data_IF_571824945848
#
_entry.id   IF_571824945848
#
_cell.length_a   1.000
_cell.length_b   1.000
_cell.length_c   1.000
_cell.angle_alpha   90.00
_cell.angle_beta   90.00
_cell.angle_gamma   90.00
#
_symmetry.space_group_name_H-M   'P 1'
#
loop_
_entity.id
_entity.type
_entity.pdbx_description
1 polymer ?
#
# COMPACT_ATOMS: atom_id res chain seq x y z
N UNK A 1 -20.81 -10.48 -25.55
CA UNK A 1 -21.04 -10.36 -24.23
C UNK A 1 -19.89 -10.43 -23.48
N UNK A 2 -19.95 -11.85 -23.23
CA UNK A 2 -18.76 -12.12 -22.37
C UNK A 2 -17.23 -12.27 -22.87
N UNK A 3 -17.09 -12.16 -24.75
CA UNK A 3 -16.19 -12.15 -25.03
C UNK A 3 -14.92 -10.54 -25.10
N UNK A 4 -16.12 -9.65 -24.85
CA UNK A 4 -15.63 -8.00 -24.86
C UNK A 4 -15.90 -7.99 -23.18
N UNK A 5 -16.04 -8.70 -22.13
CA UNK A 5 -15.96 -8.55 -21.40
C UNK A 5 -14.67 -9.00 -20.69
N UNK A 6 -14.18 -10.20 -21.23
CA UNK A 6 -12.92 -10.68 -20.96
C UNK A 6 -11.60 -10.16 -21.88
N UNK A 7 -12.03 -9.16 -22.58
CA UNK A 7 -11.24 -8.12 -23.38
C UNK A 7 -10.64 -7.20 -22.33
N UNK A 8 -11.48 -6.47 -21.71
CA UNK A 8 -11.32 -5.37 -20.77
C UNK A 8 -10.10 -6.46 -19.45
N UNK A 9 -10.15 -7.81 -19.13
CA UNK A 9 -9.32 -8.38 -18.18
C UNK A 9 -8.35 -8.64 -19.25
N UNK A 10 -7.60 -8.88 -19.81
CA UNK A 10 -6.61 -9.09 -20.66
C UNK A 10 -5.28 -8.92 -19.56
N UNK A 11 -4.94 -8.12 -19.16
CA UNK A 11 -3.57 -7.91 -18.37
C UNK A 11 -4.10 -8.71 -17.22
N UNK A 12 -4.88 -9.29 -16.30
CA UNK A 12 -5.30 -10.01 -15.49
C UNK A 12 -5.17 -11.41 -15.57
N UNK A 13 -5.17 -11.71 -16.84
CA UNK A 13 -5.49 -12.98 -17.38
C UNK A 13 -4.51 -13.36 -17.81
N UNK A 14 -3.95 -12.70 -18.11
CA UNK A 14 -2.43 -12.91 -18.63
C UNK A 14 -1.41 -13.06 -17.51
N UNK A 15 -1.32 -12.41 -16.72
CA UNK A 15 -0.82 -12.38 -14.92
C UNK A 15 -1.18 -13.72 -14.21
N UNK A 16 -2.22 -14.10 -14.17
CA UNK A 16 -3.00 -15.22 -13.50
C UNK A 16 -2.68 -16.35 -14.52
N UNK A 17 -2.45 -16.75 -15.78
CA UNK A 17 -1.82 -17.68 -16.55
C UNK A 17 -0.37 -17.66 -16.70
N UNK A 18 0.64 -17.07 -16.32
CA UNK A 18 1.79 -16.72 -16.29
C UNK A 18 2.21 -17.29 -14.90
N UNK A 19 1.63 -17.35 -13.97
CA UNK A 19 1.86 -17.42 -12.34
C UNK A 19 1.31 -18.76 -12.65
N UNK A 20 0.22 -19.57 -13.19
CA UNK A 20 -0.25 -21.01 -13.01
C UNK A 20 1.41 -21.96 -13.85
N UNK A 21 1.31 -20.57 -15.43
CA UNK A 21 2.33 -21.71 -15.96
C UNK A 21 4.02 -21.92 -15.29
N UNK A 22 3.99 -20.52 -14.70
CA UNK A 22 5.55 -20.38 -14.02
C UNK A 22 5.66 -21.48 -13.06
N UNK A 23 4.66 -21.55 -12.05
CA UNK A 23 4.41 -22.58 -11.05
C UNK A 23 4.92 -23.97 -11.60
N UNK A 24 3.86 -24.50 -12.81
CA UNK A 24 4.05 -25.31 -13.40
C UNK A 24 5.44 -26.41 -13.88
N UNK A 25 5.76 -25.11 -15.19
CA UNK A 25 7.79 -24.98 -15.16
C UNK A 25 8.49 -25.17 -13.94
N UNK A 26 8.58 -24.56 -13.05
CA UNK A 26 9.07 -24.82 -11.99
C UNK A 26 8.87 -26.01 -11.02
N UNK A 27 8.22 -26.26 -11.03
CA UNK A 27 7.74 -27.48 -9.99
C UNK A 27 7.91 -29.25 -10.99
N UNK A 28 8.27 -28.85 -12.44
CA UNK A 28 8.49 -29.93 -13.67
C UNK A 28 9.85 -29.99 -14.08
N UNK A 29 10.97 -28.65 -14.11
CA UNK A 29 11.83 -28.62 -13.88
C UNK A 29 13.11 -28.65 -13.22
N UNK A 30 13.21 -27.57 -12.84
CA UNK A 30 14.57 -26.92 -11.68
C UNK A 30 14.36 -26.46 -10.19
N UNK A 31 13.34 -26.10 -10.10
CA UNK A 31 12.62 -25.85 -8.89
C UNK A 31 13.41 -24.40 -8.16
N UNK A 32 14.24 -24.42 -7.21
CA UNK A 32 14.93 -23.52 -7.00
C UNK A 32 15.29 -22.87 -7.89
N UNK A 33 17.13 -23.63 -8.58
CA UNK A 33 17.66 -23.21 -10.00
C UNK A 33 17.01 -21.92 -10.52
N UNK A 34 15.42 -22.08 -10.77
CA UNK A 34 15.00 -20.87 -11.87
C UNK A 34 14.40 -20.07 -11.07
N UNK A 35 14.40 -20.18 -10.05
CA UNK A 35 13.91 -18.80 -9.08
C UNK A 35 14.63 -17.59 -9.31
N UNK A 36 15.68 -17.04 -9.76
CA UNK A 36 16.18 -15.97 -10.14
C UNK A 36 15.98 -15.92 -11.57
N UNK A 37 16.09 -16.65 -12.58
CA UNK A 37 15.78 -16.79 -13.88
C UNK A 37 14.15 -16.20 -13.59
N UNK A 38 13.18 -16.79 -12.96
CA UNK A 38 11.63 -16.35 -13.15
C UNK A 38 11.53 -14.93 -11.70
N UNK A 39 12.33 -14.86 -11.25
CA UNK A 39 12.31 -13.06 -10.66
C UNK A 39 12.68 -11.93 -11.62
N UNK A 40 13.72 -12.22 -12.74
CA UNK A 40 13.69 -11.25 -13.34
C UNK A 40 13.14 -11.60 -14.63
N UNK A 41 12.27 -12.92 -15.07
CA UNK A 41 11.42 -13.08 -16.42
C UNK A 41 9.66 -12.19 -15.76
N UNK A 42 9.51 -12.45 -14.34
CA UNK A 42 8.07 -12.16 -13.89
C UNK A 42 8.16 -10.90 -13.87
N UNK A 43 9.15 -9.88 -13.34
CA UNK A 43 9.53 -7.68 -13.29
C UNK A 43 9.73 -7.73 -14.37
N UNK A 44 10.31 -8.23 -15.95
CA UNK A 44 9.96 -7.79 -16.92
C UNK A 44 8.45 -8.37 -17.56
N UNK A 45 7.39 -9.42 -17.49
CA UNK A 45 6.26 -9.25 -17.25
C UNK A 45 5.51 -8.44 -16.62
N UNK A 46 5.55 -8.21 -15.77
CA UNK A 46 4.90 -6.94 -14.82
C UNK A 46 4.86 -5.85 -15.79
N UNK A 47 6.82 -5.39 -16.09
CA UNK A 47 6.92 -3.99 -16.56
C UNK A 47 5.83 -3.72 -18.01
N UNK A 48 6.01 -4.88 -18.58
CA UNK A 48 5.50 -5.03 -20.12
C UNK A 48 4.13 -4.63 -20.00
N UNK A 49 2.91 -5.24 -18.82
CA UNK A 49 1.71 -5.07 -18.72
C UNK A 49 1.68 -3.89 -17.71
N UNK A 50 2.56 -3.12 -17.32
CA UNK A 50 2.29 -1.65 -16.70
C UNK A 50 2.48 -0.84 -18.07
N UNK A 51 3.43 -1.30 -18.97
CA UNK A 51 3.37 -0.10 -19.98
C UNK A 51 2.13 -0.38 -21.09
N UNK A 52 1.74 -1.51 -20.88
CA UNK A 52 0.61 -2.04 -22.38
C UNK A 52 -0.50 -1.17 -21.12
N UNK A 53 -0.64 -1.29 -20.11
CA UNK A 53 -1.90 -0.34 -19.40
C UNK A 53 -1.84 1.07 -19.40
N UNK A 54 -0.51 1.87 -19.90
CA UNK A 54 -0.11 3.28 -19.50
C UNK A 54 -0.61 3.45 -20.73
N UNK A 55 -0.70 2.32 -22.10
CA UNK A 55 -0.74 3.11 -23.38
C UNK A 55 -2.03 2.65 -23.60
N UNK A 56 -2.74 1.78 -23.03
CA UNK A 56 -4.19 1.20 -23.67
C UNK A 56 -5.47 2.68 -23.11
N UNK A 57 -6.08 2.91 -24.14
CA UNK A 57 -6.93 3.07 -23.73
C UNK A 57 -7.36 4.93 -23.37
N UNK A 58 -8.39 5.32 -23.95
CA UNK A 58 -9.16 6.61 -23.06
C UNK A 58 -10.84 5.84 -22.50
N UNK A 59 -11.34 6.45 -21.56
CA UNK A 59 -12.79 6.62 -21.59
C UNK A 59 -12.77 5.42 -20.27
N UNK A 60 -13.77 5.23 -20.55
CA UNK A 60 -14.72 4.16 -18.84
C UNK A 60 -14.99 2.88 -19.56
N UNK A 61 -14.50 1.53 -19.29
CA UNK A 61 -14.93 0.35 -19.92
C UNK A 61 -15.33 -0.39 -18.94
N UNK A 62 -16.89 -1.15 -19.06
CA UNK A 62 -17.52 -1.79 -17.46
C UNK A 62 -17.34 -3.36 -18.47
N UNK A 63 -17.02 -4.09 -17.65
CA UNK A 63 -16.92 -5.12 -17.53
C UNK A 63 -18.03 -5.96 -16.69
N UNK A 64 -19.03 -7.54 -17.03
CA UNK A 64 -19.68 -8.12 -16.28
C UNK A 64 -20.97 -7.32 -15.20
N UNK A 65 -21.68 -6.44 -15.78
CA UNK A 65 -22.72 -5.89 -15.63
C UNK A 65 -22.68 -4.65 -14.39
N UNK A 66 -20.97 -3.96 -14.54
CA UNK A 66 -20.05 -3.19 -13.80
C UNK A 66 -19.14 -3.76 -12.35
N UNK A 67 -19.66 -4.94 -12.64
CA UNK A 67 -18.87 -5.53 -11.15
C UNK A 67 -17.24 -5.13 -11.59
N UNK A 68 -16.64 -5.10 -13.18
CA UNK A 68 -15.25 -4.67 -13.08
C UNK A 68 -15.30 -3.29 -14.11
N UNK A 69 -14.90 -2.21 -13.18
CA UNK A 69 -14.77 -0.71 -14.26
C UNK A 69 -12.62 -0.54 -14.34
N UNK A 70 -12.53 -0.50 -15.25
CA UNK A 70 -11.63 -0.29 -16.28
C UNK A 70 -11.61 1.37 -16.66
N UNK A 71 -11.00 2.52 -15.83
CA UNK A 71 -11.27 3.78 -15.76
C UNK A 71 -9.64 4.42 -15.84
N UNK A 72 -9.59 5.64 -15.94
CA UNK A 72 -8.55 6.28 -15.82
C UNK A 72 -7.54 6.46 -14.57
N UNK A 73 -8.78 6.42 -13.00
CA UNK A 73 -8.13 6.33 -12.04
C UNK A 73 -7.61 4.97 -11.73
N UNK A 74 -8.46 3.90 -12.58
CA UNK A 74 -8.15 2.56 -11.82
C UNK A 74 -6.63 2.00 -12.79
N UNK A 75 -6.29 2.02 -13.92
CA UNK A 75 -5.29 2.49 -15.03
C UNK A 75 -3.75 2.70 -14.49
N UNK A 76 -4.07 4.06 -13.55
CA UNK A 76 -3.19 4.83 -12.82
C UNK A 76 -2.78 4.33 -12.02
N UNK A 77 -3.64 3.74 -11.36
CA UNK A 77 -3.52 2.70 -9.55
C UNK A 77 -2.75 1.44 -9.92
N UNK A 78 -3.17 0.79 -11.35
CA UNK A 78 -2.55 -0.24 -11.87
C UNK A 78 -1.14 -0.06 -11.74
N UNK A 79 -0.86 0.58 -12.88
CA UNK A 79 0.08 1.19 -13.46
C UNK A 79 1.24 1.16 -12.04
N UNK A 80 1.05 2.30 -11.25
CA UNK A 80 2.15 2.30 -9.96
C UNK A 80 2.07 0.85 -9.34
N UNK A 81 1.22 0.10 -9.04
CA UNK A 81 1.67 -1.48 -8.55
C UNK A 81 1.82 -2.26 -9.15
N UNK A 82 2.19 -2.18 -10.87
CA UNK A 82 2.98 -3.03 -11.69
C UNK A 82 4.21 -2.55 -11.36
N UNK A 83 4.88 -1.49 -11.92
CA UNK A 83 5.76 -0.51 -11.70
C UNK A 83 6.81 -1.15 -10.50
N UNK A 84 6.01 -0.70 -9.01
CA UNK A 84 6.22 -0.72 -8.08
C UNK A 84 6.62 -2.07 -7.55
N UNK A 85 5.71 -3.15 -7.80
CA UNK A 85 5.85 -4.58 -7.40
C UNK A 85 7.66 -5.29 -8.51
N UNK A 86 7.68 -4.53 -9.79
CA UNK A 86 7.94 -5.09 -10.64
C UNK A 86 9.73 -4.65 -10.19
N UNK A 87 9.91 -3.49 -9.35
CA UNK A 87 10.90 -2.53 -9.13
C UNK A 87 11.78 -3.68 -8.10
N UNK A 88 10.60 -3.72 -7.14
CA UNK A 88 11.03 -4.58 -5.59
C UNK A 88 11.51 -5.76 -6.30
N UNK A 89 11.15 -6.64 -7.12
CA UNK A 89 11.43 -7.92 -7.50
C UNK A 89 13.16 -7.52 -8.14
N UNK A 90 13.32 -6.57 -8.84
CA UNK A 90 14.84 -6.64 -9.14
C UNK A 90 15.62 -5.91 -7.95
N UNK A 91 15.22 -5.14 -7.30
CA UNK A 91 15.82 -4.28 -6.47
C UNK A 91 16.59 -5.03 -5.26
N UNK A 92 15.38 -5.92 -4.98
CA UNK A 92 15.56 -7.60 -4.07
C UNK A 92 16.37 -8.69 -4.54
N UNK A 93 16.75 -8.95 -5.35
CA UNK A 93 17.11 -10.05 -6.31
C UNK A 93 17.95 -10.59 -5.85
N UNK A 94 19.32 -9.70 -5.82
CA UNK A 94 20.39 -9.68 -5.01
C UNK A 94 20.47 -10.14 -3.53
N UNK A 95 19.81 -9.29 -3.44
CA UNK A 95 19.17 -9.64 -1.45
C UNK A 95 19.17 -11.04 -1.24
N UNK A 96 18.03 -11.40 -1.77
CA UNK A 96 17.48 -12.79 -1.48
C UNK A 96 17.89 -13.77 -1.90
N UNK A 97 18.92 -13.60 -3.08
CA UNK A 97 20.23 -15.08 -3.49
C UNK A 97 21.24 -14.63 -2.84
N UNK A 98 21.39 -13.45 -1.71
CA UNK A 98 22.79 -13.73 -0.56
C UNK A 98 22.62 -14.00 0.63
N UNK A 99 20.98 -13.91 1.21
CA UNK A 99 20.72 -14.72 1.94
C UNK A 99 19.87 -15.89 2.17
N UNK A 100 20.21 -16.53 0.79
CA UNK A 100 19.46 -17.77 0.34
C UNK A 100 18.08 -18.21 0.53
N UNK A 101 17.36 -17.11 0.58
CA UNK A 101 15.85 -16.60 0.77
C UNK A 101 15.32 -16.67 -0.51
N UNK A 102 15.96 -16.83 -1.85
CA UNK A 102 15.37 -17.12 -3.03
C UNK A 102 14.40 -18.02 -3.02
N UNK A 103 13.35 -18.59 -3.41
CA UNK A 103 12.90 -19.83 -4.31
C UNK A 103 11.84 -19.38 -5.16
N UNK A 104 11.19 -20.57 -5.89
CA UNK A 104 10.82 -19.88 -6.74
C UNK A 104 9.11 -19.87 -6.85
N UNK A 105 8.89 -19.80 -5.47
CA UNK A 105 7.66 -19.75 -5.33
C UNK A 105 7.38 -18.06 -4.67
N UNK A 106 8.71 -17.53 -4.65
CA UNK A 106 8.68 -15.84 -4.43
C UNK A 106 7.77 -14.89 -5.48
N UNK A 107 8.50 -15.11 -6.68
CA UNK A 107 8.37 -14.60 -7.66
C UNK A 107 6.75 -14.78 -8.24
N UNK A 108 6.47 -16.06 -8.16
CA UNK A 108 4.52 -16.53 -8.50
C UNK A 108 4.11 -15.81 -7.49
N UNK A 109 4.19 -15.87 -6.09
CA UNK A 109 3.06 -15.20 -5.15
C UNK A 109 3.02 -13.87 -5.46
N UNK A 110 4.24 -13.39 -5.92
CA UNK A 110 4.54 -11.45 -6.06
C UNK A 110 3.44 -11.27 -7.06
N UNK A 111 3.19 -11.86 -8.52
CA UNK A 111 2.21 -12.31 -9.34
C UNK A 111 0.66 -12.35 -9.10
N UNK A 112 0.78 -13.25 -8.25
CA UNK A 112 -0.86 -13.54 -7.53
C UNK A 112 -1.53 -12.41 -6.65
N UNK A 113 -0.44 -11.60 -5.31
CA UNK A 113 -0.59 -10.81 -5.04
C UNK A 113 -1.13 -9.25 -6.26
N UNK A 114 -0.18 -9.06 -7.19
CA UNK A 114 -0.62 -8.04 -8.26
C UNK A 114 -1.60 -8.34 -8.69
N UNK A 115 -1.99 -9.96 -9.31
CA UNK A 115 -3.89 -9.80 -9.80
C UNK A 115 -4.49 -9.63 -8.63
N UNK A 116 -4.76 -9.29 -7.23
CA UNK A 116 -5.59 -8.75 -6.47
C UNK A 116 -5.53 -7.72 -6.50
N UNK A 117 -4.47 -7.10 -6.56
CA UNK A 117 -4.05 -5.65 -6.36
C UNK A 117 -5.51 -5.23 -7.12
N UNK A 118 -4.49 -5.51 -8.61
CA UNK A 118 -5.22 -5.41 -9.93
C UNK A 118 -6.74 -5.25 -9.69
N UNK A 119 -7.21 -6.45 -9.22
CA UNK A 119 -8.85 -6.28 -8.96
C UNK A 119 -9.64 -5.49 -8.34
N UNK A 120 -8.57 -5.88 -7.14
CA UNK A 120 -9.36 -4.81 -5.76
C UNK A 120 -9.71 -3.50 -6.59
N UNK A 121 -8.83 -2.46 -7.11
CA UNK A 121 -8.28 -1.38 -8.13
C UNK A 121 -9.62 -1.27 -8.97
N UNK A 122 -10.20 -1.88 -9.62
CA UNK A 122 -10.95 -2.09 -10.56
C UNK A 122 -12.02 -2.83 -10.30
N UNK A 123 -12.84 -3.20 -8.62
CA UNK A 123 -13.83 -3.65 -7.90
C UNK A 123 -14.71 -2.52 -8.68
N UNK A 124 -16.17 -2.98 -9.18
CA UNK A 124 -17.37 -2.19 -8.82
C UNK A 124 -18.27 -3.02 -8.14
N UNK A 125 -17.99 -3.85 -7.41
CA UNK A 125 -19.20 -4.77 -6.37
C UNK A 125 -18.09 -5.07 -5.18
N UNK A 126 -18.89 -5.14 -4.00
CA UNK A 126 -17.94 -5.48 -2.75
C UNK A 126 -17.41 -6.94 -2.66
N UNK A 127 -17.94 -7.70 -3.61
CA UNK A 127 -17.83 -9.20 -3.50
C UNK A 127 -16.12 -9.22 -4.68
N UNK A 128 -16.73 -8.64 -5.93
CA UNK A 128 -15.38 -8.77 -6.80
C UNK A 128 -14.25 -7.79 -6.00
N UNK A 129 -14.28 -6.72 -5.30
CA UNK A 129 -13.42 -6.17 -4.62
C UNK A 129 -12.59 -7.32 -3.05
N UNK A 130 -13.48 -8.03 -2.50
CA UNK A 130 -13.27 -8.78 -1.73
C UNK A 130 -12.23 -9.97 -1.83
N UNK A 131 -12.64 -10.60 -3.33
CA UNK A 131 -11.49 -11.75 -3.78
C UNK A 131 -10.79 -11.24 -4.21
N UNK A 132 -10.38 -9.78 -4.80
CA UNK A 132 -9.36 -9.34 -4.78
C UNK A 132 -8.24 -9.43 -3.53
N UNK A 133 -8.92 -8.41 -3.04
CA UNK A 133 -8.56 -7.89 -1.03
C UNK A 133 -8.39 -9.81 -0.74
N UNK A 134 -8.95 -10.85 -0.88
CA UNK A 134 -8.03 -12.34 0.11
C UNK A 134 -6.68 -12.23 -0.95
N UNK A 135 -7.05 -12.35 -2.70
CA UNK A 135 -6.09 -13.28 -2.86
C UNK A 135 -4.75 -12.75 -2.94
N UNK A 136 -4.84 -10.85 -2.77
CA UNK A 136 -3.31 -10.41 -2.67
C UNK A 136 -3.05 -10.96 -1.04
N UNK A 137 -3.65 -10.55 -0.21
CA UNK A 137 -3.42 -11.19 1.04
C UNK A 137 -3.11 -12.41 1.53
N UNK A 138 -3.52 -13.08 1.14
CA UNK A 138 -3.07 -14.80 1.46
C UNK A 138 -1.58 -14.52 1.02
N UNK A 139 -1.37 -14.29 -0.21
CA UNK A 139 0.26 -14.48 -0.83
C UNK A 139 0.98 -13.72 -0.43
N UNK A 140 0.46 -12.55 0.01
CA UNK A 140 1.66 -11.39 1.21
C UNK A 140 1.69 -12.58 2.24
N UNK A 141 0.44 -12.50 2.95
CA UNK A 141 0.94 -13.36 4.22
C UNK A 141 2.18 -14.38 3.90
N UNK A 142 2.28 -15.72 3.18
CA UNK A 142 3.30 -16.55 3.13
C UNK A 142 4.25 -15.65 2.64
N UNK A 143 4.25 -14.97 1.60
CA UNK A 143 5.57 -13.93 1.66
C UNK A 143 6.94 -13.59 2.78
N UNK A 144 5.52 -13.02 3.80
CA UNK A 144 5.80 -12.21 5.11
C UNK A 144 6.81 -13.41 5.69
N UNK A 145 6.33 -15.13 5.64
CA UNK A 145 6.97 -15.99 6.58
C UNK A 145 8.29 -16.65 5.85
N UNK A 146 8.33 -16.24 4.33
CA UNK A 146 9.43 -17.20 3.97
C UNK A 146 10.20 -17.56 4.24
N UNK A 147 11.06 -16.53 5.92
CA UNK A 147 12.48 -17.57 6.12
C UNK A 147 11.95 -18.03 7.41
N UNK A 148 11.29 -18.99 6.82
CA UNK A 148 11.00 -20.16 7.89
C UNK A 148 11.92 -20.37 8.92
N UNK A 149 13.23 -20.48 8.99
CA UNK A 149 13.56 -20.72 10.10
C UNK A 149 14.57 -19.55 10.97
N UNK A 150 13.80 -18.71 11.04
CA UNK A 150 13.65 -17.61 11.84
C UNK A 150 12.50 -17.32 12.74
N UNK A 151 12.41 -17.46 14.05
CA UNK A 151 11.31 -17.27 14.72
C UNK A 151 10.65 -15.98 14.74
N UNK A 152 11.45 -14.84 14.49
CA UNK A 152 11.01 -13.36 13.42
C UNK A 152 10.14 -13.05 12.85
N UNK A 153 10.98 -13.84 11.69
CA UNK A 153 9.64 -13.57 10.43
C UNK A 153 8.50 -14.51 10.46
N UNK A 154 8.46 -16.00 11.19
CA UNK A 154 7.84 -16.88 11.26
C UNK A 154 6.22 -15.99 12.31
N UNK A 155 7.02 -15.40 13.42
CA UNK A 155 6.10 -14.72 14.05
C UNK A 155 5.33 -13.24 13.31
N UNK A 156 6.42 -12.64 12.99
CA UNK A 156 5.77 -11.65 11.88
C UNK A 156 4.75 -12.22 10.81
N UNK A 157 5.17 -13.14 9.96
CA UNK A 157 4.02 -13.78 9.56
C UNK A 157 2.55 -14.42 9.64
N UNK A 158 2.49 -15.10 10.87
CA UNK A 158 1.37 -15.13 12.09
C UNK A 158 0.49 -13.94 12.54
N UNK A 159 1.44 -13.02 13.15
CA UNK A 159 0.72 -11.55 13.22
C UNK A 159 0.04 -10.84 12.18
N UNK A 160 0.80 -11.29 10.91
CA UNK A 160 0.32 -10.39 9.91
C UNK A 160 -1.03 -11.42 9.55
N UNK A 161 -1.26 -12.78 9.34
CA UNK A 161 -2.20 -13.51 8.84
C UNK A 161 -3.56 -13.49 10.28
N UNK A 162 -3.37 -13.52 11.29
CA UNK A 162 -4.36 -13.37 12.25
C UNK A 162 -4.91 -12.23 12.09
N UNK A 163 -4.03 -11.08 12.77
CA UNK A 163 -4.79 -9.71 12.84
C UNK A 163 -5.48 -9.41 10.96
N UNK A 164 -4.67 -9.92 9.82
CA UNK A 164 -5.34 -9.92 8.47
C UNK A 164 -6.56 -10.47 8.30
N UNK A 165 -6.89 -11.53 8.97
CA UNK A 165 -8.09 -12.43 9.07
C UNK A 165 -9.16 -11.67 9.61
N UNK A 166 -8.81 -11.42 11.27
CA UNK A 166 -9.73 -10.24 11.49
C UNK A 166 -10.09 -9.02 11.02
N UNK A 167 -9.48 -8.63 10.22
CA UNK A 167 -9.75 -7.37 9.49
C UNK A 167 -10.31 -7.73 8.15
N UNK A 168 -10.16 -8.95 7.28
CA UNK A 168 -10.75 -9.59 6.61
C UNK A 168 -12.71 -9.89 6.92
N UNK A 169 -12.68 -10.61 8.01
CA UNK A 169 -13.73 -10.75 8.46
C UNK A 169 -14.31 -9.40 9.13
N UNK A 170 -14.30 -8.42 9.45
CA UNK A 170 -14.57 -6.42 9.94
C UNK A 170 -15.45 -6.73 8.06
N UNK A 171 -14.36 -6.57 7.06
CA UNK A 171 -14.69 -6.13 5.73
C UNK A 171 -16.17 -7.26 5.38
N UNK A 172 -15.94 -8.05 5.74
CA UNK A 172 -16.76 -8.95 5.04
C UNK A 172 -18.19 -8.74 5.76
N UNK A 173 -18.96 -8.44 6.95
CA UNK A 173 -19.71 -7.94 8.01
C UNK A 173 -20.03 -6.61 7.71
N UNK A 174 -19.14 -5.94 7.41
CA UNK A 174 -19.91 -4.39 6.72
C UNK A 174 -20.61 -4.80 5.71
N UNK A 175 -19.81 -5.85 4.66
CA UNK A 175 -20.68 -5.62 3.28
C UNK A 175 -21.69 -6.50 3.29
N UNK A 176 -21.94 -7.33 4.58
CA UNK A 176 -22.71 -8.31 4.90
C UNK A 176 -23.96 -7.44 4.98
N UNK A 177 -24.25 -6.29 6.22
CA UNK A 177 -24.75 -5.04 6.80
C UNK A 177 -24.98 -4.36 5.61
N UNK A 178 -24.53 -4.00 4.29
CA UNK A 178 -24.14 -3.11 3.13
C UNK A 178 -25.16 -3.64 2.35
N UNK A 179 -25.30 -5.34 2.23
CA UNK A 179 -25.87 -5.79 1.34
C UNK A 179 -27.48 -6.31 2.01
N UNK A 180 -27.06 -6.61 2.93
CA UNK A 180 -28.70 -6.28 3.82
C UNK A 180 -29.52 -5.10 3.94
N UNK A 181 -29.04 -4.07 4.00
CA UNK A 181 -29.59 -2.80 3.97
C UNK A 181 -29.86 -2.09 2.13
N UNK A 182 -28.85 -2.23 1.93
CA UNK A 182 -29.45 -1.80 -0.31
C UNK A 182 -29.68 -2.87 -0.69
N UNK A 183 -29.40 -4.21 -0.87
CA UNK A 183 -30.44 -4.93 -1.25
C UNK A 183 -29.34 -5.14 -2.64
N UNK A 184 -28.07 -5.13 -2.69
CA UNK A 184 -26.69 -5.57 -3.60
C UNK A 184 -25.36 -5.13 -3.21
N UNK A 185 -24.58 -5.58 -4.16
CA UNK A 185 -23.59 -5.58 -3.67
C UNK A 185 -22.54 -4.73 -4.94
N UNK A 186 -23.23 -4.11 -5.23
CA UNK A 186 -22.98 -3.11 -6.80
C UNK A 186 -22.64 -2.02 -5.69
N UNK A 187 -21.61 -0.85 -6.38
CA UNK A 187 -21.56 0.02 -5.60
C UNK A 187 -22.49 1.13 -6.28
N UNK A 188 -22.92 0.89 -7.30
CA UNK A 188 -23.87 1.84 -8.16
C UNK A 188 -25.52 2.16 -7.17
N UNK A 189 -25.42 0.49 -7.14
CA UNK A 189 -27.33 0.01 -6.25
C UNK A 189 -26.91 0.51 -4.67
N UNK A 190 -25.80 0.57 -4.43
CA UNK A 190 -25.09 1.17 -2.75
C UNK A 190 -25.34 2.51 -3.04
N UNK A 191 -24.69 3.55 -3.25
CA UNK A 191 -25.31 4.78 -3.48
C UNK A 191 -26.45 5.02 -3.91
N UNK A 192 -27.39 4.53 -4.56
CA UNK A 192 -28.50 4.72 -4.55
C UNK A 192 -29.41 4.78 -2.97
N UNK A 193 -28.79 3.62 -2.79
CA UNK A 193 -29.49 2.86 -1.22
C UNK A 193 -29.07 4.22 -0.27
N UNK A 194 -28.00 4.90 -0.35
CA UNK A 194 -27.46 5.67 0.51
C UNK A 194 -27.81 7.20 0.17
N UNK A 195 -28.21 7.45 -0.77
CA UNK A 195 -28.62 9.24 -1.13
C UNK A 195 -30.24 9.23 -0.30
N UNK A 196 -30.63 8.36 0.03
CA UNK A 196 -31.93 8.68 0.77
C UNK A 196 -32.19 9.56 1.80
N UNK A 197 -33.39 10.80 2.74
CA UNK A 197 -32.95 11.42 3.10
C UNK A 197 -32.73 11.26 4.49
N UNK A 198 -32.74 10.08 4.82
CA UNK A 198 -32.10 9.43 6.18
C UNK A 198 -31.33 8.09 5.56
N UNK A 199 -30.07 8.05 5.93
CA UNK A 199 -29.23 6.64 5.57
C UNK A 199 -29.78 5.53 6.26
N UNK A 200 -29.59 4.49 6.28
CA UNK A 200 -30.63 3.35 7.49
C UNK A 200 -29.21 3.16 8.45
N UNK A 201 -29.71 2.75 9.63
CA UNK A 201 -28.44 2.59 10.45
C UNK A 201 -27.53 1.39 10.08
N UNK A 202 -28.44 0.74 9.43
CA UNK A 202 -27.56 -0.73 9.44
C UNK A 202 -26.41 -0.54 8.26
N UNK A 203 -26.70 0.51 7.59
CA UNK A 203 -26.03 1.05 5.84
C UNK A 203 -24.73 1.47 6.91
N UNK A 204 -24.87 2.53 7.62
CA UNK A 204 -23.86 3.60 8.48
C UNK A 204 -23.12 2.10 9.25
N UNK A 205 -23.27 0.99 10.14
CA UNK A 205 -22.56 0.38 10.48
C UNK A 205 -21.74 -0.72 9.71
N UNK A 206 -22.33 -0.91 8.58
CA UNK A 206 -22.16 -1.64 7.25
C UNK A 206 -21.13 -0.53 6.69
N UNK A 207 -21.07 0.90 6.36
CA UNK A 207 -19.95 1.58 6.45
C UNK A 207 -18.76 2.05 7.34
N UNK A 208 -18.87 2.02 8.10
CA UNK A 208 -18.31 1.76 9.89
C UNK A 208 -17.29 0.57 9.87
N UNK A 209 -18.00 -0.52 9.65
CA UNK A 209 -16.65 -1.66 9.23
C UNK A 209 -15.70 -1.87 7.87
N UNK A 210 -16.37 -1.41 7.03
CA UNK A 210 -15.53 -1.85 5.69
C UNK A 210 -14.46 -0.68 5.94
N UNK A 211 -14.92 0.76 6.60
CA UNK A 211 -14.11 1.71 6.90
C UNK A 211 -12.78 1.11 7.68
N UNK A 212 -12.80 0.64 8.52
CA UNK A 212 -12.02 -0.02 9.56
C UNK A 212 -11.15 -1.03 9.05
N UNK A 213 -12.07 -2.32 8.21
CA UNK A 213 -11.09 -2.82 7.60
C UNK A 213 -9.80 -2.41 6.83
N UNK A 214 -10.48 -1.24 5.77
CA UNK A 214 -9.78 -0.65 4.41
C UNK A 214 -8.31 0.15 5.64
N UNK A 215 -8.92 0.45 6.78
CA UNK A 215 -8.26 1.73 7.65
C UNK A 215 -6.53 1.09 8.20
N UNK A 216 -7.00 -0.79 8.65
CA UNK A 216 -6.01 -1.89 8.94
C UNK A 216 -5.15 -2.14 7.61
N UNK A 217 -5.91 -2.18 6.32
CA UNK A 217 -4.94 -2.66 5.16
C UNK A 217 -3.95 -1.63 4.80
N UNK A 218 -4.27 0.19 5.11
CA UNK A 218 -3.27 1.05 4.88
C UNK A 218 -2.35 1.04 5.87
N UNK A 219 -2.88 0.32 6.80
CA UNK A 219 -1.64 0.46 8.44
C UNK A 219 -2.12 1.93 8.97
N UNK A 220 -3.20 2.05 8.72
CA UNK A 220 -3.76 4.18 9.64
C UNK A 220 -4.35 3.82 10.82
N UNK A 221 -3.90 4.51 11.91
CA UNK A 221 -4.22 4.37 13.16
C UNK A 221 -5.78 4.55 13.49
N UNK A 222 -6.57 3.50 14.39
CA UNK A 222 -5.87 2.61 15.17
C UNK A 222 -5.39 1.26 15.05
N UNK A 223 -5.55 0.90 13.71
CA UNK A 223 -5.38 -0.45 13.25
C UNK A 223 -4.36 -0.60 12.68
N UNK A 224 -3.50 0.00 12.96
CA UNK A 224 -1.71 -0.07 12.50
C UNK A 224 -1.01 -1.08 13.32
N UNK A 225 -1.52 -1.84 14.45
CA UNK A 225 -0.62 -2.80 15.11
C UNK A 225 0.01 -3.43 14.51
N UNK A 226 -0.16 -4.32 13.41
CA UNK A 226 0.47 -5.31 12.69
C UNK A 226 1.57 -4.80 12.03
N UNK A 227 1.84 -3.60 11.72
CA UNK A 227 2.58 -3.03 10.83
C UNK A 227 3.67 -2.84 11.39
N UNK A 228 4.30 -2.21 12.25
CA UNK A 228 5.68 -2.43 13.08
C UNK A 228 6.42 -3.73 12.80
N UNK A 229 5.66 -4.88 13.68
CA UNK A 229 5.94 -6.08 13.98
C UNK A 229 6.58 -6.68 12.90
N UNK A 230 5.37 -6.68 11.40
CA UNK A 230 5.50 -7.36 10.13
C UNK A 230 6.66 -6.65 9.44
N UNK A 231 7.07 -5.28 9.66
CA UNK A 231 8.06 -4.41 9.09
C UNK A 231 9.82 -4.88 9.49
N UNK A 232 9.06 -5.35 10.34
CA UNK A 232 10.84 -5.30 11.52
C UNK A 232 11.39 -6.99 11.48
N UNK A 233 10.02 -7.77 11.40
CA UNK A 233 10.32 -9.09 11.16
C UNK A 233 10.27 -9.91 10.12
N UNK A 234 10.27 -9.09 8.81
CA UNK A 234 9.96 -9.89 7.42
C UNK A 234 11.12 -9.75 6.90
N UNK A 235 11.69 -10.38 5.79
CA UNK A 235 13.34 -9.89 5.38
C UNK A 235 13.05 -8.34 4.61
N UNK A 236 14.44 -7.62 4.43
CA UNK A 236 14.06 -6.51 3.59
C UNK A 236 13.69 -6.55 2.55
N UNK A 237 13.65 -7.39 1.36
CA UNK A 237 12.83 -7.35 0.23
C UNK A 237 10.83 -7.16 0.47
N UNK A 238 10.39 -8.47 1.53
CA UNK A 238 9.54 -8.57 1.19
C UNK A 238 8.62 -6.93 2.20
N UNK A 239 9.39 -6.06 3.29
CA UNK A 239 9.00 -5.00 4.12
C UNK A 239 9.14 -3.94 2.53
N UNK A 240 10.16 -3.53 1.68
CA UNK A 240 9.75 -3.07 0.50
C UNK A 240 8.38 -3.11 -0.45
N UNK A 241 7.92 -4.45 -0.03
CA UNK A 241 6.91 -4.45 -1.32
C UNK A 241 6.05 -4.11 -0.38
N UNK A 242 6.14 -4.57 1.52
CA UNK A 242 4.61 -4.21 1.53
C UNK A 242 4.86 -2.57 2.09
N UNK A 243 5.79 -1.86 2.03
CA UNK A 243 5.51 -0.31 1.75
C UNK A 243 5.25 0.29 0.91
N UNK A 244 4.87 -0.34 -0.56
CA UNK A 244 4.73 0.09 -1.82
C UNK A 244 3.43 -0.65 -2.47
N UNK A 245 3.58 -1.11 -3.17
CA UNK A 245 2.50 -1.81 -4.30
C UNK A 245 1.25 -1.95 -3.01
N UNK A 246 1.13 -2.66 -2.23
CA UNK A 246 0.02 -2.78 -1.55
C UNK A 246 -0.52 -2.15 -0.88
N UNK A 247 0.34 -0.73 -0.64
CA UNK A 247 -0.57 0.43 -0.31
C UNK A 247 -0.90 1.55 -1.04
N UNK A 248 -0.87 1.15 -2.44
CA UNK A 248 -0.90 2.19 -3.62
C UNK A 248 -2.61 1.21 -3.81
N UNK A 249 -2.59 -0.22 -3.67
CA UNK A 249 -3.36 -0.59 -4.29
C UNK A 249 -4.61 -0.83 -2.53
N UNK A 250 -4.27 -0.58 -1.39
CA UNK A 250 -5.01 -0.45 -0.57
C UNK A 250 -6.15 1.08 -0.19
N UNK A 251 -5.01 1.81 -0.88
CA UNK A 251 -5.77 3.48 -0.80
C UNK A 251 -6.65 3.54 -2.11
N UNK A 252 -5.82 3.28 -3.27
CA UNK A 252 -7.09 3.04 -4.41
C UNK A 252 -8.23 2.78 -4.24
N UNK A 253 -8.39 1.52 -3.38
CA UNK A 253 -9.52 1.18 -3.07
C UNK A 253 -10.46 1.50 -2.17
N UNK A 254 -9.77 2.13 -1.21
CA UNK A 254 -10.29 3.13 -0.36
C UNK A 254 -11.03 4.15 -0.51
N UNK A 255 -10.32 4.80 -1.61
CA UNK A 255 -11.30 5.78 -2.61
C UNK A 255 -12.38 5.13 -3.63
N UNK A 256 -12.21 4.06 -4.08
CA UNK A 256 -13.24 3.28 -4.72
C UNK A 256 -14.43 3.13 -3.44
N UNK A 257 -14.20 2.86 -2.62
CA UNK A 257 -15.40 2.43 -1.75
C UNK A 257 -16.12 3.96 -1.35
N UNK A 258 -15.32 4.72 -1.00
CA UNK A 258 -15.85 6.03 -0.26
C UNK A 258 -16.62 6.77 -1.22
N UNK A 259 -15.91 6.73 -2.36
CA UNK A 259 -16.54 8.02 -3.17
C UNK A 259 -17.77 6.89 -4.18
N UNK A 260 -17.05 5.64 -4.79
CA UNK A 260 -18.33 5.09 -5.90
C UNK A 260 -19.05 4.12 -5.10
N UNK A 261 -19.52 3.73 -3.82
CA UNK A 261 -19.88 2.98 -3.29
C UNK A 261 -20.75 4.32 -2.41
N UNK A 262 -20.21 4.62 -1.34
CA UNK A 262 -20.74 6.17 -0.32
C UNK A 262 -20.86 7.30 -0.74
N UNK A 263 -20.01 7.21 -1.95
CA UNK A 263 -20.39 9.23 -2.61
C UNK A 263 -21.31 9.86 -2.20
N UNK A 264 -22.18 9.68 -1.90
CA UNK A 264 -23.47 10.17 -1.22
C UNK A 264 -23.90 10.90 -0.22
N UNK A 265 -23.19 10.12 0.89
CA UNK A 265 -22.76 10.11 1.90
C UNK A 265 -21.19 10.79 2.45
N UNK A 266 -20.98 11.88 1.80
CA UNK A 266 -19.94 12.50 2.12
C UNK A 266 -19.37 13.05 3.69
N UNK A 267 -20.23 13.50 4.09
CA UNK A 267 -19.86 14.13 5.50
C UNK A 267 -20.29 13.16 6.64
N UNK A 268 -20.80 11.47 6.16
CA UNK A 268 -20.25 10.62 7.46
C UNK A 268 -18.93 9.67 7.65
N UNK A 269 -18.40 9.87 6.25
CA UNK A 269 -17.02 9.10 6.15
C UNK A 269 -16.07 9.66 6.18
N UNK A 270 -16.35 11.38 5.80
CA UNK A 270 -15.19 12.65 6.07
C UNK A 270 -14.71 12.33 6.98
N UNK A 271 -15.94 12.43 8.35
CA UNK A 271 -15.46 13.01 9.78
C UNK A 271 -14.53 11.31 10.19
N UNK A 272 -14.72 10.35 9.76
CA UNK A 272 -14.16 9.01 9.86
C UNK A 272 -12.65 9.00 9.38
N UNK A 273 -12.32 9.69 8.26
CA UNK A 273 -11.06 9.58 7.52
C UNK A 273 -10.42 10.44 8.13
N UNK A 274 -10.93 11.80 8.51
CA UNK A 274 -10.60 13.00 9.12
C UNK A 274 -9.55 12.60 10.57
N UNK A 275 -10.45 11.80 11.41
CA UNK A 275 -9.82 11.17 12.88
C UNK A 275 -8.47 10.25 12.57
N UNK A 276 -8.85 9.20 11.23
CA UNK A 276 -7.95 7.94 10.93
C UNK A 276 -6.52 8.89 10.51
N UNK A 277 -6.88 10.33 9.79
CA UNK A 277 -5.41 11.05 9.69
C UNK A 277 -4.87 11.36 10.53
N UNK A 278 -5.57 12.34 11.24
CA UNK A 278 -5.31 12.81 12.47
C UNK A 278 -4.06 11.97 13.46
N UNK A 279 -4.77 10.49 14.00
CA UNK A 279 -4.40 10.22 14.52
C UNK A 279 -2.99 9.14 13.75
N UNK A 280 -3.36 8.89 12.60
CA UNK A 280 -1.79 8.49 12.10
C UNK A 280 -1.03 9.18 11.88
N UNK A 281 -1.09 10.92 11.63
CA UNK A 281 0.07 11.59 11.46
C UNK A 281 1.08 11.88 12.93
N UNK A 282 -0.02 11.61 14.10
CA UNK A 282 0.61 11.98 15.64
C UNK A 282 1.41 10.52 16.38
N UNK A 283 0.78 9.25 15.97
CA UNK A 283 1.11 8.14 16.62
C UNK A 283 2.17 7.92 15.62
N UNK A 284 2.26 7.88 14.56
CA UNK A 284 3.21 7.74 13.67
C UNK A 284 4.38 8.23 14.01
N UNK A 285 4.19 9.99 13.91
CA UNK A 285 5.15 10.67 14.43
C UNK A 285 5.72 10.49 15.56
N UNK A 286 5.03 10.54 16.22
CA UNK A 286 5.56 10.20 17.98
C UNK A 286 6.63 8.77 18.26
N UNK A 287 5.95 7.81 17.64
CA UNK A 287 6.25 6.94 17.73
C UNK A 287 7.56 6.18 17.40
N UNK A 288 7.85 6.87 15.88
CA UNK A 288 9.35 7.10 15.46
C UNK A 288 10.35 7.28 15.64
N UNK A 289 10.15 8.42 16.66
CA UNK A 289 11.41 9.36 17.58
C UNK A 289 12.18 7.88 18.75
N UNK A 290 11.19 7.01 19.38
CA UNK A 290 12.06 5.86 19.59
C UNK A 290 12.73 5.12 19.16
N UNK A 291 12.76 4.74 17.91
CA UNK A 291 13.30 3.60 17.27
C UNK A 291 14.58 3.72 17.50
N UNK A 292 14.83 2.26 17.54
CA UNK A 292 16.28 2.07 17.05
C UNK A 292 16.65 1.32 16.03
N UNK A 293 15.88 0.27 15.75
CA UNK A 293 15.77 -0.15 14.20
C UNK A 293 14.84 0.53 12.85
N UNK A 294 15.72 0.52 12.29
CA UNK A 294 15.66 1.16 10.71
C UNK A 294 14.40 1.05 10.21
N UNK A 295 13.98 -0.56 9.69
CA UNK A 295 12.51 -0.83 9.43
C UNK A 295 11.32 -0.70 10.29
N UNK A 296 11.91 -0.75 11.66
CA UNK A 296 10.27 -0.26 12.54
C UNK A 296 10.09 1.53 12.41
N UNK A 297 11.01 1.59 12.56
CA UNK A 297 11.10 3.94 12.00
C UNK A 297 10.30 4.05 10.88
N UNK A 298 10.95 2.99 9.70
CA UNK A 298 10.05 3.06 8.50
C UNK A 298 8.26 2.50 8.58
N UNK A 299 8.61 1.77 9.60
CA UNK A 299 6.87 1.43 9.43
C UNK A 299 6.36 2.49 10.14
N UNK A 300 6.88 3.05 11.22
CA UNK A 300 5.93 4.92 12.19
C UNK A 300 6.00 5.17 10.94
N UNK A 301 6.89 5.88 9.78
CA UNK A 301 7.13 6.84 8.67
C UNK A 301 5.91 6.57 8.19
N UNK A 302 5.70 5.08 7.57
CA UNK A 302 4.85 4.96 6.81
C UNK A 302 2.90 5.02 7.06
N UNK A 303 3.30 4.35 8.47
CA UNK A 303 1.88 4.94 9.26
C UNK A 303 1.80 6.39 9.19
N UNK A 304 2.45 7.45 9.56
CA UNK A 304 2.25 8.51 9.24
C UNK A 304 2.40 9.22 7.96
N UNK A 305 2.96 8.73 6.55
CA UNK A 305 2.51 9.05 5.33
C UNK A 305 0.76 8.15 4.99
N UNK A 306 0.47 7.72 5.95
CA UNK A 306 -1.23 7.22 5.26
C UNK A 306 -1.89 8.29 6.36
N UNK A 307 -1.47 8.71 7.15
CA UNK A 307 -2.25 9.84 7.27
C UNK A 307 -2.67 10.67 6.73
N UNK A 308 -1.41 11.47 5.89
CA UNK A 308 -1.30 12.57 4.94
C UNK A 308 -2.08 12.18 3.74
N UNK A 309 -2.10 10.94 3.21
CA UNK A 309 -3.11 10.22 1.79
C UNK A 309 -4.19 9.95 2.53
N UNK A 310 -4.98 9.87 3.48
CA UNK A 310 -6.30 9.85 3.98
C UNK A 310 -6.47 11.15 4.15
N UNK A 311 -5.90 12.04 4.60
CA UNK A 311 -6.09 13.85 4.57
C UNK A 311 -6.61 13.87 3.27
N UNK A 312 -5.96 14.06 2.17
CA UNK A 312 -6.16 14.45 0.78
C UNK A 312 -7.69 13.56 0.26
N UNK A 313 -7.83 12.43 0.40
CA UNK A 313 -9.85 11.23 0.44
C UNK A 313 -10.04 12.02 1.20
N UNK A 314 -9.73 12.53 2.83
CA UNK A 314 -11.07 13.13 3.28
C UNK A 314 -11.27 14.74 2.87
N UNK A 315 -10.92 15.47 1.95
CA UNK A 315 -11.62 16.34 1.04
C UNK A 315 -12.71 15.89 0.01
N UNK A 316 -13.13 14.89 -0.03
CA UNK A 316 -14.08 14.39 -1.08
C UNK A 316 -14.44 14.73 -1.76
N UNK A 317 -13.26 15.44 -2.48
CA UNK A 317 -13.40 15.67 -4.09
C UNK A 317 -12.44 15.11 -4.64
N UNK A 318 -12.91 15.60 -6.16
CA UNK A 318 -11.98 14.92 -7.19
C UNK A 318 -10.36 15.74 -6.86
N UNK A 319 -10.13 16.36 -6.62
CA UNK A 319 -9.12 17.31 -6.68
C UNK A 319 -8.32 16.86 -5.44
N UNK A 320 -8.74 16.17 -4.40
CA UNK A 320 -8.52 15.75 -2.91
C UNK A 320 -7.83 14.16 -3.74
N UNK A 321 -8.74 13.35 -4.48
CA UNK A 321 -8.34 11.87 -5.03
C UNK A 321 -7.27 11.87 -6.03
N UNK A 322 -6.85 13.49 -7.09
CA UNK A 322 -5.93 13.42 -7.19
C UNK A 322 -4.63 13.57 -6.82
N UNK A 323 -4.69 14.34 -5.90
CA UNK A 323 -3.44 15.20 -4.71
C UNK A 323 -3.19 13.82 -4.07
N UNK A 324 -3.92 12.48 -3.59
CA UNK A 324 -3.64 11.53 -2.64
C UNK A 324 -3.08 10.54 -4.30
N UNK A 325 -3.43 10.44 -4.79
CA UNK A 325 -2.12 9.81 -6.30
C UNK A 325 -1.41 10.36 -6.54
N UNK A 326 -1.14 11.45 -6.45
CA UNK A 326 0.27 12.41 -6.41
C UNK A 326 0.97 11.62 -5.77
N UNK A 327 0.80 11.71 -4.28
CA UNK A 327 1.28 11.81 -2.75
C UNK A 327 1.88 10.53 -2.81
N UNK A 328 0.80 9.12 -3.34
CA UNK A 328 0.94 7.67 -3.15
C UNK A 328 2.58 7.43 -4.39
N UNK A 329 2.60 8.07 -5.49
CA UNK A 329 3.74 7.89 -6.49
C UNK A 329 4.63 8.34 -6.02
N UNK A 330 4.66 9.43 -5.50
CA UNK A 330 5.92 10.25 -4.64
C UNK A 330 6.60 9.26 -3.35
N UNK A 331 5.64 8.44 -2.57
CA UNK A 331 6.04 8.30 -1.12
C UNK A 331 6.08 6.50 -1.60
N UNK A 332 5.95 6.26 -3.02
CA UNK A 332 6.36 4.71 -3.54
C UNK A 332 7.58 5.18 -3.56
N UNK A 333 8.08 5.60 -4.40
CA UNK A 333 9.67 6.19 -5.13
C UNK A 333 10.14 6.44 -3.90
N UNK A 334 9.91 6.87 -3.12
CA UNK A 334 10.81 7.63 -1.48
C UNK A 334 11.14 6.19 -1.09
N UNK A 335 9.99 4.99 -0.94
CA UNK A 335 9.97 4.02 0.00
C UNK A 335 10.92 3.01 -0.77
N UNK A 336 11.06 3.08 -2.05
CA UNK A 336 11.96 2.06 -3.07
C UNK A 336 12.87 2.16 -2.45
N UNK A 337 13.68 3.81 -3.39
CA UNK A 337 15.12 4.12 -3.13
C UNK A 337 15.35 3.70 -1.37
N UNK A 338 14.63 4.00 -0.37
CA UNK A 338 14.91 3.79 0.88
C UNK A 338 15.05 2.45 1.03
N UNK A 339 14.32 1.43 0.73
CA UNK A 339 14.63 0.11 1.29
C UNK A 339 15.64 -0.37 0.28
N UNK A 340 15.95 0.31 -0.99
CA UNK A 340 16.68 -0.57 -1.79
C UNK A 340 18.00 -0.18 -0.89
N UNK A 341 18.76 1.20 -0.31
CA UNK A 341 19.49 1.57 0.83
C UNK A 341 19.84 0.78 1.97
N UNK A 342 18.53 0.05 2.52
CA UNK A 342 18.63 -0.45 3.69
C UNK A 342 18.86 -2.10 3.24
N UNK A 343 18.57 -2.38 2.23
CA UNK A 343 18.92 -4.28 1.97
C UNK A 343 20.32 -4.12 1.61
N UNK A 344 20.89 -3.17 1.67
CA UNK A 344 22.74 -2.96 1.55
C UNK A 344 23.37 -3.05 2.59
N UNK A 345 22.71 -2.79 3.89
CA UNK A 345 23.32 -2.88 4.88
C UNK A 345 23.27 -3.82 5.64
N UNK A 346 24.83 -3.84 6.06
CA UNK A 346 25.37 -5.39 6.02
C UNK A 346 26.54 -5.41 7.34
N UNK A 347 26.71 -5.97 8.05
CA UNK A 347 28.18 -6.37 8.50
C UNK A 347 28.13 -7.54 9.07
N UNK A 348 29.47 -8.04 8.66
CA UNK A 348 30.13 -9.27 8.63
C UNK A 348 29.53 -10.46 7.93
N UNK A 349 28.61 -9.91 6.06
CA UNK A 349 27.87 -10.55 5.26
C UNK A 349 26.13 -10.59 5.95
N UNK A 350 26.08 -10.32 7.19
CA UNK A 350 24.71 -10.21 7.05
C UNK A 350 24.22 -9.05 7.53
N UNK A 351 22.85 -9.06 6.92
CA UNK A 351 21.63 -8.12 7.34
C UNK A 351 21.74 -7.46 8.77
N UNK A 352 21.99 -5.97 8.20
CA UNK A 352 21.95 -5.09 9.79
C UNK A 352 20.93 -4.08 9.64
N UNK A 353 19.97 -4.06 10.67
CA UNK A 353 18.37 -3.61 10.66
C UNK A 353 18.85 -1.71 11.62
N UNK A 354 19.72 -2.01 12.52
CA UNK A 354 20.22 -1.04 13.46
C UNK A 354 20.66 0.38 12.94
N UNK A 355 19.62 1.16 13.66
CA UNK A 355 20.21 2.54 13.04
C UNK A 355 21.82 2.57 13.59
N UNK A 356 22.20 2.25 14.84
CA UNK A 356 24.13 2.65 15.30
C UNK A 356 24.80 2.10 13.87
N UNK A 357 24.31 1.58 13.09
CA UNK A 357 25.11 0.69 12.44
C UNK A 357 25.36 1.90 11.13
N UNK A 358 24.47 3.22 11.29
CA UNK A 358 24.42 4.41 10.36
C UNK A 358 25.44 5.10 11.25
N UNK A 359 25.89 4.36 11.54
CA UNK A 359 27.41 5.60 12.72
C UNK A 359 28.36 5.39 11.96
N UNK A 360 29.29 6.98 11.28
CA UNK A 360 30.13 6.92 10.29
C UNK A 360 30.35 6.29 8.97
N UNK A 361 28.63 6.42 8.56
CA UNK A 361 28.63 5.98 7.23
C UNK A 361 29.13 6.42 6.41
N UNK A 362 28.66 7.74 6.46
CA UNK A 362 29.06 9.13 5.52
C UNK A 362 30.87 9.30 5.10
N UNK A 363 31.31 8.58 5.73
CA UNK A 363 33.11 8.86 6.10
C UNK A 363 33.46 7.87 5.33
N UNK A 364 32.99 6.35 5.05
CA UNK A 364 33.17 5.44 4.20
C UNK A 364 32.22 5.42 3.01
N UNK A 365 31.44 5.34 3.04
CA UNK A 365 30.32 5.37 1.70
C UNK A 365 29.41 6.65 1.47
N UNK A 366 30.41 8.03 1.09
CA UNK A 366 29.64 9.25 1.01
C UNK A 366 28.50 9.18 0.14
N UNK A 367 28.28 8.95 -1.23
CA UNK A 367 27.60 8.64 -2.05
C UNK A 367 26.36 7.83 -1.45
N UNK A 368 26.40 7.25 -1.02
CA UNK A 368 25.14 5.95 -0.20
C UNK A 368 24.30 7.14 0.93
N UNK A 369 25.41 7.69 1.65
CA UNK A 369 25.13 8.38 2.80
C UNK A 369 24.61 9.59 2.19
N UNK A 370 24.73 10.26 0.99
CA UNK A 370 24.07 11.67 0.40
C UNK A 370 22.43 11.11 -0.05
N UNK A 371 22.60 9.71 -0.96
CA UNK A 371 21.23 9.40 -1.64
C UNK A 371 20.43 8.80 -0.41
N UNK A 372 20.58 7.93 0.98
CA UNK A 372 19.34 8.66 1.64
C UNK A 372 19.41 9.17 2.29
N UNK A 373 20.53 10.33 2.76
CA UNK A 373 19.86 11.88 3.23
C UNK A 373 18.79 12.63 2.34
N UNK A 374 19.15 12.39 1.20
CA UNK A 374 18.28 13.09 0.26
C UNK A 374 17.27 12.22 0.58
N UNK A 375 16.61 10.72 -0.04
CA UNK A 375 15.39 10.22 0.53
C UNK A 375 14.91 10.35 2.03
N UNK A 376 15.59 10.67 3.29
CA UNK A 376 14.78 10.68 4.00
C UNK A 376 14.22 12.25 4.44
N UNK A 377 15.43 13.20 3.66
CA UNK A 377 14.35 14.70 3.59
C UNK A 377 13.68 14.68 2.74
N UNK A 378 13.63 14.06 2.20
CA UNK A 378 12.39 13.58 1.17
C UNK A 378 11.26 13.62 1.68
N UNK A 379 11.13 12.14 2.60
CA UNK A 379 10.32 11.61 3.54
C UNK A 379 9.71 12.32 4.49
N UNK A 380 10.54 13.31 5.31
CA UNK A 380 10.58 14.19 6.06
C UNK A 380 9.58 15.42 5.24
N UNK A 381 9.76 15.58 4.22
CA UNK A 381 9.12 16.69 3.37
C UNK A 381 9.81 18.41 3.34
N UNK A 382 11.27 18.08 3.33
CA UNK A 382 11.55 19.15 3.95
C UNK A 382 12.05 19.92 2.34
N UNK A 383 12.11 21.54 1.70
CA UNK A 383 11.83 22.03 0.71
C UNK A 383 13.32 21.79 0.26
N UNK A 384 13.57 21.72 -1.17
CA UNK A 384 13.24 21.85 -2.32
C UNK A 384 12.36 20.00 -3.20
N UNK A 385 12.63 19.08 -2.05
CA UNK A 385 12.40 17.93 -2.28
C UNK A 385 10.96 17.12 -3.02
N UNK A 386 10.93 16.41 -3.27
CA UNK A 386 9.28 16.13 -3.68
C UNK A 386 8.42 15.25 -2.82
N UNK A 387 8.56 15.00 -1.65
CA UNK A 387 8.00 14.88 -0.86
C UNK A 387 7.66 15.76 0.29
N UNK A 388 8.28 16.99 -0.37
CA UNK A 388 7.41 18.17 0.42
C UNK A 388 5.89 18.55 -0.69
N UNK A 389 6.18 18.72 -1.84
CA UNK A 389 5.34 18.62 -2.84
C UNK A 389 4.21 18.06 -2.84
N UNK A 390 4.54 16.50 -2.46
CA UNK A 390 3.01 15.86 -2.14
C UNK A 390 2.36 16.17 -1.34
N UNK A 391 3.08 16.57 0.29
CA UNK A 391 2.06 17.13 1.20
C UNK A 391 1.62 18.04 1.34
N UNK A 392 2.27 19.09 0.37
CA UNK A 392 1.59 20.79 -0.14
C UNK A 392 0.31 20.40 -0.59
N UNK A 393 -0.14 19.40 -1.97
CA UNK A 393 -1.14 18.87 -2.82
C UNK A 393 -2.11 18.63 -1.97
N UNK A 394 -2.02 17.70 -1.00
CA UNK A 394 -2.58 16.76 0.32
C UNK A 394 -2.73 18.29 1.07
N UNK A 395 -2.28 19.11 1.66
CA UNK A 395 -2.52 20.05 2.64
C UNK A 395 -3.46 20.85 1.68
N UNK A 396 -2.97 21.71 0.04
CA UNK A 396 -4.15 22.37 -0.13
C UNK A 396 -5.45 21.68 -0.31
N UNK A 397 -5.72 20.43 -0.79
CA UNK A 397 -6.83 20.05 -1.24
C UNK A 397 -7.81 19.66 0.00
N UNK A 398 -7.05 19.76 0.98
CA UNK A 398 -7.98 19.58 2.56
C UNK A 398 -8.08 21.44 2.62
N UNK A 399 -7.55 22.21 2.90
CA UNK A 399 -7.79 23.91 2.80
C UNK A 399 -9.08 24.31 1.98
N UNK A 400 -8.91 23.91 0.61
CA UNK A 400 -9.61 23.87 -0.30
C UNK A 400 -11.38 23.56 0.09
N UNK A 401 -11.58 22.33 0.39
CA UNK A 401 -12.36 21.54 0.68
C UNK A 401 -13.03 22.01 2.17
N UNK A 402 -12.49 23.04 2.88
CA UNK A 402 -13.24 23.57 4.11
C UNK A 402 -12.18 23.15 5.42
N UNK A 403 -11.86 21.72 5.34
CA UNK A 403 -10.73 21.22 6.33
C UNK A 403 -9.17 21.64 6.76
N UNK A 404 -9.49 23.16 6.84
CA UNK A 404 -8.38 23.94 6.89
C UNK A 404 -8.10 23.35 8.67
N UNK A 405 -8.69 22.99 10.12
CA UNK A 405 -8.37 22.71 10.91
C UNK A 405 -7.35 21.09 10.79
N UNK A 406 -7.77 20.02 9.80
CA UNK A 406 -6.91 18.87 9.53
C UNK A 406 -5.80 19.30 8.60
N UNK A 407 -5.59 20.36 8.12
CA UNK A 407 -4.70 20.45 7.18
C UNK A 407 -3.48 21.53 8.35
N UNK A 408 -3.66 21.60 9.10
CA UNK A 408 -3.16 22.63 10.48
C UNK A 408 -2.86 21.41 11.47
N UNK A 409 -3.68 20.48 11.66
CA UNK A 409 -3.34 19.23 12.21
C UNK A 409 -2.08 18.71 11.51
N UNK A 410 -2.00 18.19 10.34
CA UNK A 410 -0.93 17.77 9.67
C UNK A 410 0.27 18.32 9.76
N UNK A 411 0.26 20.21 10.32
CA UNK A 411 1.32 20.69 9.58
C UNK A 411 2.18 20.83 11.65
N UNK A 412 1.40 20.66 12.12
CA UNK A 412 1.68 20.58 13.98
C UNK A 412 2.63 19.90 14.48
N UNK A 413 2.32 18.16 14.12
CA UNK A 413 3.41 17.53 14.38
C UNK A 413 5.09 17.77 13.58
N UNK A 414 5.29 18.86 13.41
CA UNK A 414 6.29 19.31 13.04
C UNK A 414 7.31 20.36 13.96
N UNK A 415 6.32 21.56 14.29
CA UNK A 415 6.84 22.30 15.65
C UNK A 415 6.73 22.21 16.50
N UNK A 416 6.59 20.72 17.01
CA UNK A 416 7.04 20.37 18.27
C UNK A 416 8.50 19.28 18.49
N UNK A 417 9.22 19.30 17.44
CA UNK A 417 10.59 18.78 18.08
C UNK A 417 11.37 19.74 18.59
N UNK A 418 12.09 19.62 19.64
CA UNK A 418 13.36 20.69 20.31
C UNK A 418 14.31 20.61 19.18
N UNK A 419 15.00 21.11 18.26
CA UNK A 419 15.97 21.53 17.39
C UNK A 419 16.63 22.27 17.86
N UNK A 420 16.50 22.75 19.69
CA UNK A 420 16.95 24.20 19.97
C UNK A 420 17.94 23.71 21.49
N UNK A 421 18.23 22.28 21.82
CA UNK A 421 19.25 21.72 22.92
C UNK A 421 19.92 20.99 22.36
N UNK A 422 21.21 21.47 21.20
CA UNK A 422 22.87 20.57 21.81
C UNK A 422 23.88 21.80 20.81
N UNK A 423 23.73 22.40 21.25
CA UNK A 423 25.04 23.84 20.94
C UNK A 423 25.22 24.72 22.23
N UNK A 424 25.56 23.80 23.29
CA UNK A 424 26.36 24.35 24.60
C UNK A 424 26.86 23.26 25.38
N UNK A 425 27.51 22.24 25.13
CA UNK A 425 28.60 22.01 26.26
C UNK A 425 30.37 21.76 25.61
N UNK A 426 31.03 22.50 25.45
CA UNK A 426 32.13 21.91 25.75
C UNK A 426 32.52 21.72 27.50
#
# INVERSE_FOLDING_TARGET
MIGADLAILIPEIILSLYAMGAMLAAVYTSKDALAPALTWATALVLAIMGLYIAVSGGGQNLAFDGMFVDDAFSRFAKVMILFAAAAVLLIGSDYMIKNELLRFEYPILMVLAVVGMMVMVSAGDLITLYMGLELQSLALYVVAAVRRDSVRSTEAGLKYFVLGALSSGLFLYGASLTYGFAGTTNFAGIIDAASGSDMPLGLLFGLVFVISALAFKVSAAPFHMWTPDVYEGSPTAITALFSTAPKVAAMALFARVVHDAFGGVVDQWQQILAFLAVLSMFLGAIAAIGQTDIKRLMAYSSISHMGFALMGLAAGTAQGVEAMLIYMAIYVTMNMGTFAFIMTMSKDGRPVTQISALSSFASRESTKALAILVLMFSLAGVPPLLGFFGKYAVLLAAVEAGLTWLALAGVSPRSSGPITTCASST
#
